data_IF_432302928790
#
_entry.id   IF_432302928790
#
_cell.length_a   1.000
_cell.length_b   1.000
_cell.length_c   1.000
_cell.angle_alpha   90.00
_cell.angle_beta   90.00
_cell.angle_gamma   90.00
#
_symmetry.space_group_name_H-M   'P 1'
#
loop_
_entity.id
_entity.type
_entity.pdbx_description
1 polymer ?
#
# COMPACT_ATOMS: atom_id res chain seq x y z
N UNK A 1 -14.38 -64.19 3.83
CA UNK A 1 -14.50 -63.52 4.92
C UNK A 1 -13.63 -62.11 5.33
N UNK A 2 -13.65 -60.83 4.77
CA UNK A 2 -13.63 -59.89 4.45
C UNK A 2 -12.31 -59.51 5.04
N UNK A 3 -11.81 -58.29 4.08
CA UNK A 3 -11.11 -57.21 4.43
C UNK A 3 -10.27 -56.13 2.90
N UNK A 4 -11.80 -55.39 2.42
CA UNK A 4 -11.67 -54.22 1.75
C UNK A 4 -10.93 -52.83 2.45
N UNK A 5 -9.40 -52.73 2.45
CA UNK A 5 -8.98 -51.75 3.04
C UNK A 5 -8.51 -50.60 2.01
N UNK A 6 -9.73 -49.66 1.46
CA UNK A 6 -9.54 -48.63 0.92
C UNK A 6 -8.76 -47.74 1.87
N UNK A 7 -7.34 -47.33 2.11
CA UNK A 7 -7.42 -46.47 2.45
C UNK A 7 -7.39 -45.31 2.13
N UNK A 8 -8.46 -44.52 2.06
CA UNK A 8 -8.25 -43.09 1.62
C UNK A 8 -8.12 -42.14 2.79
N UNK A 9 -6.42 -41.81 1.92
CA UNK A 9 -5.76 -40.74 2.38
C UNK A 9 -6.41 -39.72 2.27
N UNK A 10 -7.42 -38.86 3.10
CA UNK A 10 -8.07 -37.66 3.25
C UNK A 10 -6.55 -36.60 3.11
N UNK A 11 -5.66 -36.55 2.37
CA UNK A 11 -4.86 -35.46 1.97
C UNK A 11 -6.04 -34.10 2.13
N UNK A 12 -6.24 -33.55 3.43
CA UNK A 12 -6.93 -32.60 3.72
C UNK A 12 -6.07 -31.02 3.16
N UNK A 13 -5.87 -31.03 2.04
CA UNK A 13 -5.74 -29.95 1.17
C UNK A 13 -6.15 -28.65 2.47
N UNK A 14 -5.60 -28.22 3.24
CA UNK A 14 -5.63 -26.80 3.58
C UNK A 14 -5.11 -26.03 3.18
N UNK A 15 -5.62 -25.32 1.88
CA UNK A 15 -5.17 -24.44 1.03
C UNK A 15 -5.12 -23.07 2.14
N UNK A 16 -4.00 -22.68 2.37
CA UNK A 16 -3.47 -21.49 3.57
C UNK A 16 -4.85 -20.57 2.40
N UNK A 17 -5.53 -19.97 2.52
CA UNK A 17 -6.32 -18.91 1.59
C UNK A 17 -5.87 -17.75 1.91
N UNK A 18 -4.70 -16.97 1.71
CA UNK A 18 -4.30 -15.53 1.62
C UNK A 18 -5.69 -14.97 0.98
N UNK A 19 -6.19 -14.21 1.63
CA UNK A 19 -7.76 -13.79 1.65
C UNK A 19 -6.98 -12.27 1.26
N UNK A 20 -7.16 -11.40 0.07
CA UNK A 20 -7.14 -10.00 -0.12
C UNK A 20 -8.38 -9.42 0.59
N UNK A 21 -7.60 -8.24 1.72
CA UNK A 21 -8.71 -7.44 1.69
C UNK A 21 -9.25 -6.69 0.69
N UNK A 22 -10.13 -6.02 1.10
CA UNK A 22 -11.19 -5.01 0.18
C UNK A 22 -11.44 -3.86 0.92
N UNK A 23 -10.68 -2.27 0.58
CA UNK A 23 -10.80 -1.37 1.76
C UNK A 23 -11.51 -0.29 0.88
N UNK A 24 -12.57 0.33 1.10
CA UNK A 24 -13.14 1.68 1.01
C UNK A 24 -12.50 2.92 1.19
N UNK A 25 -12.15 3.60 -0.02
CA UNK A 25 -11.56 4.86 -0.05
C UNK A 25 -12.40 6.03 -0.67
N UNK A 26 -12.26 7.00 0.07
CA UNK A 26 -12.91 8.29 0.06
C UNK A 26 -12.14 9.00 -1.02
N UNK A 27 -12.94 9.59 -1.72
CA UNK A 27 -12.05 10.38 -2.72
C UNK A 27 -12.94 11.84 -2.84
N UNK A 28 -11.02 12.95 -2.21
CA UNK A 28 -11.76 13.94 -1.59
C UNK A 28 -11.71 15.23 -2.37
N UNK A 29 -11.16 14.74 -3.64
CA UNK A 29 -11.12 15.56 -4.88
C UNK A 29 -11.40 15.43 -6.35
N UNK A 30 -12.47 16.02 -7.11
CA UNK A 30 -12.60 15.47 -8.36
C UNK A 30 -11.88 15.25 -9.66
N UNK A 31 -11.43 13.89 -9.67
CA UNK A 31 -10.29 13.56 -10.53
C UNK A 31 -10.70 12.19 -11.46
N UNK A 32 -9.78 12.00 -12.39
CA UNK A 32 -10.25 10.91 -13.53
C UNK A 32 -10.29 9.67 -13.14
N UNK A 33 -10.63 8.84 -13.01
CA UNK A 33 -10.51 7.72 -12.74
C UNK A 33 -9.41 7.10 -13.17
N UNK A 34 -8.67 7.55 -14.65
CA UNK A 34 -7.39 7.30 -15.22
C UNK A 34 -6.26 7.78 -13.72
N UNK A 35 -6.00 9.05 -13.72
CA UNK A 35 -5.46 9.69 -12.73
C UNK A 35 -4.87 9.10 -11.08
N UNK A 36 -6.72 8.32 -10.71
CA UNK A 36 -6.66 7.81 -9.63
C UNK A 36 -5.73 6.60 -9.95
N UNK A 37 -6.19 5.45 -10.78
CA UNK A 37 -5.44 4.40 -10.81
C UNK A 37 -3.89 4.11 -11.28
N UNK A 38 -3.38 5.69 -11.81
CA UNK A 38 -2.23 5.59 -11.56
C UNK A 38 -1.56 5.92 -10.08
N UNK A 39 -2.14 7.00 -9.99
CA UNK A 39 -1.86 7.34 -8.19
C UNK A 39 -1.65 6.09 -7.04
N UNK A 40 -2.61 5.12 -7.60
CA UNK A 40 -2.88 3.96 -6.47
C UNK A 40 -2.14 2.87 -7.28
N UNK A 41 -1.54 2.81 -7.97
CA UNK A 41 -0.85 1.59 -8.94
C UNK A 41 -2.44 0.65 -9.03
N UNK A 42 -3.18 0.95 -8.76
CA UNK A 42 -4.19 -0.04 -9.55
C UNK A 42 -4.07 -0.64 -11.19
N UNK A 43 -4.60 -1.58 -11.36
CA UNK A 43 -5.13 -2.39 -12.44
C UNK A 43 -6.53 -1.61 -12.75
N UNK A 44 -6.52 -1.15 -14.01
CA UNK A 44 -7.86 -0.75 -14.43
C UNK A 44 -9.04 -2.02 -14.21
N UNK A 45 -9.24 -3.29 -14.76
CA UNK A 45 -9.24 -4.27 -14.00
C UNK A 45 -10.29 -4.09 -13.28
N UNK A 46 -8.93 -4.50 -12.23
CA UNK A 46 -9.51 -4.76 -10.39
C UNK A 46 -10.35 -3.54 -10.60
N UNK A 47 -10.21 -2.44 -10.49
CA UNK A 47 -11.24 -1.14 -10.38
C UNK A 47 -12.36 -1.23 -11.05
N UNK A 48 -12.68 -1.78 -12.33
CA UNK A 48 -14.05 -1.92 -12.95
C UNK A 48 -14.61 -3.30 -12.09
N UNK A 49 -13.91 -4.29 -11.38
CA UNK A 49 -14.47 -5.38 -10.59
C UNK A 49 -15.11 -5.29 -9.91
N UNK A 50 -14.37 -4.12 -9.23
CA UNK A 50 -14.71 -3.85 -7.65
C UNK A 50 -15.57 -2.78 -7.65
N UNK A 51 -15.62 -1.77 -8.96
CA UNK A 51 -16.65 -0.53 -8.74
C UNK A 51 -17.08 -0.83 -10.34
N UNK A 52 -18.23 -1.61 -10.18
CA UNK A 52 -19.11 -1.88 -11.91
C UNK A 52 -20.22 -1.14 -12.18
N UNK A 53 -20.44 0.29 -11.10
CA UNK A 53 -21.08 1.77 -11.17
C UNK A 53 -20.23 2.51 -12.37
N UNK A 54 -19.17 2.08 -12.67
CA UNK A 54 -18.55 3.34 -13.16
C UNK A 54 -17.73 2.51 -14.71
N UNK A 55 -18.73 1.50 -15.01
CA UNK A 55 -18.14 0.75 -16.67
C UNK A 55 -20.32 0.08 -16.83
N UNK A 56 -20.44 0.31 -18.10
CA UNK A 56 -22.05 -0.32 -18.68
C UNK A 56 -21.53 -1.88 -18.76
N UNK A 57 -20.02 -2.37 -19.06
CA UNK A 57 -19.84 -3.62 -18.87
C UNK A 57 -19.22 -4.55 -17.85
N UNK A 58 -19.96 -5.51 -17.60
CA UNK A 58 -19.73 -6.47 -16.55
C UNK A 58 -18.39 -6.92 -16.62
N UNK A 59 -17.18 -7.30 -17.46
CA UNK A 59 -16.41 -8.13 -17.77
C UNK A 59 -14.95 -7.59 -18.53
N UNK A 60 -15.50 -6.10 -18.84
CA UNK A 60 -14.50 -5.04 -20.05
C UNK A 60 -14.70 -3.83 -19.81
N UNK A 61 -14.44 -2.70 -19.69
CA UNK A 61 -14.44 -1.34 -19.84
C UNK A 61 -13.58 -0.93 -21.43
N UNK A 62 -14.28 0.66 -21.57
CA UNK A 62 -14.01 1.17 -22.70
C UNK A 62 -12.80 2.35 -22.29
N UNK A 63 -12.29 2.39 -23.09
CA UNK A 63 -11.68 3.90 -23.48
C UNK A 63 -12.02 4.83 -22.48
N UNK A 64 -13.45 5.36 -22.91
CA UNK A 64 -14.47 6.47 -22.34
C UNK A 64 -14.55 6.06 -21.08
N UNK A 65 -14.52 5.27 -19.95
CA UNK A 65 -14.91 5.00 -19.12
C UNK A 65 -13.55 5.23 -18.39
N UNK A 66 -12.36 5.30 -18.05
CA UNK A 66 -11.15 5.94 -18.00
C UNK A 66 -11.03 7.36 -17.84
N UNK A 67 -12.17 7.68 -18.72
CA UNK A 67 -11.76 9.59 -18.87
C UNK A 67 -13.41 9.73 -17.58
N UNK A 68 -13.77 9.04 -17.28
CA UNK A 68 -14.76 9.57 -16.21
C UNK A 68 -14.52 10.25 -14.97
N UNK A 69 -15.13 11.04 -14.97
CA UNK A 69 -14.58 11.83 -12.99
C UNK A 69 -15.33 11.17 -11.91
N UNK A 70 -14.31 10.64 -10.91
CA UNK A 70 -14.92 10.53 -9.82
C UNK A 70 -15.16 11.87 -9.11
N UNK A 71 -16.48 11.99 -8.34
CA UNK A 71 -16.56 13.13 -7.46
C UNK A 71 -15.73 12.99 -6.14
N UNK A 72 -15.64 14.24 -5.63
CA UNK A 72 -15.40 14.49 -4.31
C UNK A 72 -16.41 13.65 -3.40
N UNK A 73 -16.31 13.06 -2.03
CA UNK A 73 -17.40 12.03 -1.43
C UNK A 73 -16.99 10.88 -1.88
N UNK A 74 -17.27 10.61 -3.22
CA UNK A 74 -17.38 9.46 -4.02
C UNK A 74 -16.56 7.88 -3.26
N UNK A 75 -16.97 7.19 -2.69
CA UNK A 75 -16.50 6.19 -1.69
C UNK A 75 -16.35 5.02 -2.84
N UNK A 76 -14.62 4.61 -3.37
CA UNK A 76 -14.24 3.77 -4.38
C UNK A 76 -14.01 2.39 -3.29
N UNK A 77 -14.21 1.44 -4.00
CA UNK A 77 -13.22 0.09 -3.40
C UNK A 77 -12.24 -0.26 -4.21
N UNK A 78 -11.18 -0.32 -3.79
CA UNK A 78 -10.05 -1.08 -4.12
C UNK A 78 -9.30 -2.19 -3.20
N UNK A 79 -8.86 -3.46 -3.74
CA UNK A 79 -7.97 -4.40 -3.12
C UNK A 79 -6.96 -3.29 -2.23
N UNK A 80 -6.63 -4.28 -1.23
CA UNK A 80 -5.28 -3.60 -0.12
C UNK A 80 -3.81 -3.86 -0.98
N UNK A 81 -3.65 -3.25 -1.78
CA UNK A 81 -2.12 -3.63 -2.31
C UNK A 81 -1.31 -3.90 -0.94
N UNK A 82 -0.41 -4.85 -1.07
CA UNK A 82 0.22 -5.11 -0.11
C UNK A 82 1.76 -3.68 -0.03
N UNK A 83 1.72 -2.88 -0.75
CA UNK A 83 2.38 -1.78 -0.96
C UNK A 83 1.42 -0.50 -1.30
N UNK A 84 0.11 -0.25 -0.36
CA UNK A 84 -0.03 0.90 -0.02
C UNK A 84 1.22 2.23 0.32
N UNK A 85 1.53 2.29 -0.62
CA UNK A 85 2.66 3.51 -0.34
C UNK A 85 1.12 5.40 -0.67
N UNK A 86 1.05 5.27 0.22
CA UNK A 86 0.27 6.52 0.97
C UNK A 86 1.48 7.84 0.22
N UNK A 87 1.15 8.04 -0.80
CA UNK A 87 2.16 9.36 -1.30
C UNK A 87 1.72 10.26 -0.67
N UNK A 88 1.83 10.18 0.92
CA UNK A 88 2.31 11.14 1.76
C UNK A 88 3.85 12.00 0.67
N UNK A 89 3.51 13.38 0.59
CA UNK A 89 5.14 13.56 -0.33
C UNK A 89 6.36 13.91 1.34
N UNK A 90 6.88 12.35 1.10
CA UNK A 90 7.83 12.02 2.35
C UNK A 90 9.23 13.36 2.02
N UNK A 91 9.18 13.70 2.56
CA UNK A 91 10.48 14.71 2.22
C UNK A 91 11.43 14.29 3.37
N UNK A 92 12.95 14.59 2.71
CA UNK A 92 14.03 14.00 4.16
C UNK A 92 14.68 14.75 4.11
N UNK A 93 15.26 14.96 5.64
CA UNK A 93 16.06 16.07 6.54
C UNK A 93 17.25 14.75 6.30
N UNK A 94 18.24 15.70 6.06
CA UNK A 94 19.81 14.70 6.23
C UNK A 94 20.40 14.67 7.65
N UNK A 95 20.88 14.65 8.74
CA UNK A 95 21.04 14.08 9.74
C UNK A 95 22.66 13.61 10.03
N UNK A 96 23.45 14.27 10.34
CA UNK A 96 24.66 13.23 10.56
C UNK A 96 24.57 13.00 12.40
N UNK A 97 25.04 11.91 12.23
CA UNK A 97 24.92 10.89 13.46
C UNK A 97 26.32 11.19 14.53
N UNK A 98 25.71 12.06 15.67
CA UNK A 98 26.41 12.51 17.10
C UNK A 98 26.95 11.13 17.42
N UNK A 99 28.25 11.82 18.43
CA UNK A 99 28.92 10.25 19.41
C UNK A 99 27.76 10.21 20.29
N UNK A 100 28.01 8.51 20.45
CA UNK A 100 26.96 8.61 21.28
C UNK A 100 25.62 7.84 21.15
N UNK A 101 24.95 8.87 19.83
CA UNK A 101 23.44 9.00 19.46
C UNK A 101 22.80 7.46 19.28
N UNK A 102 21.82 7.34 19.91
CA UNK A 102 21.21 6.39 19.17
C UNK A 102 20.20 6.29 18.50
N UNK A 103 19.27 5.35 18.00
CA UNK A 103 18.63 5.52 16.66
C UNK A 103 17.07 6.11 17.53
N UNK A 104 16.55 5.75 18.59
CA UNK A 104 15.65 6.28 19.71
C UNK A 104 15.77 7.73 19.57
N UNK A 105 16.75 8.11 20.48
CA UNK A 105 17.16 9.63 20.15
C UNK A 105 16.67 10.54 18.91
N UNK A 106 17.43 9.29 18.08
CA UNK A 106 17.11 10.37 16.05
C UNK A 106 15.65 10.38 16.31
N UNK A 107 14.83 9.44 16.38
CA UNK A 107 13.14 9.12 16.41
C UNK A 107 12.65 9.86 16.89
N UNK A 108 13.04 10.41 18.68
CA UNK A 108 12.12 11.21 19.59
C UNK A 108 12.81 12.98 18.72
N UNK A 109 13.88 13.23 18.15
CA UNK A 109 14.13 14.81 17.52
C UNK A 109 12.96 15.05 16.32
N UNK A 110 12.95 13.90 15.39
CA UNK A 110 12.06 14.35 14.60
C UNK A 110 10.75 13.79 14.19
N UNK A 111 10.12 13.04 15.62
CA UNK A 111 9.27 12.77 15.79
C UNK A 111 9.07 11.59 14.72
N UNK A 112 9.72 10.64 14.18
CA UNK A 112 9.56 9.80 12.95
C UNK A 112 10.00 8.46 13.81
N UNK A 113 9.13 6.98 13.00
CA UNK A 113 9.58 5.89 13.94
C UNK A 113 10.52 5.51 13.58
N UNK A 114 11.62 3.99 14.23
CA UNK A 114 12.66 3.34 14.34
C UNK A 114 12.64 2.91 13.11
N UNK A 115 11.10 2.21 12.65
CA UNK A 115 11.25 1.05 11.61
C UNK A 115 11.06 1.83 10.54
N UNK A 116 10.58 3.09 10.06
CA UNK A 116 10.43 4.17 9.18
C UNK A 116 12.20 4.43 8.84
N UNK A 117 12.71 5.41 9.54
CA UNK A 117 13.71 5.45 9.84
C UNK A 117 14.67 4.41 8.77
N UNK A 118 15.12 2.99 9.35
CA UNK A 118 16.04 2.09 9.14
C UNK A 118 15.36 1.76 7.65
N UNK A 119 13.76 1.26 7.54
CA UNK A 119 13.36 1.68 5.95
C UNK A 119 14.23 2.52 5.05
N UNK A 120 14.42 3.46 5.17
CA UNK A 120 14.90 4.84 4.08
C UNK A 120 16.58 4.60 4.25
N UNK A 121 17.41 3.65 5.56
CA UNK A 121 18.67 3.74 5.80
C UNK A 121 18.98 2.47 5.74
N UNK A 122 18.85 1.39 4.93
CA UNK A 122 18.88 -0.13 5.07
C UNK A 122 20.45 -0.27 5.12
N UNK A 123 21.58 0.51 4.27
CA UNK A 123 22.51 0.14 3.70
C UNK A 123 23.63 1.00 4.78
N UNK A 124 22.49 1.34 5.77
CA UNK A 124 23.58 2.72 6.54
C UNK A 124 23.45 2.28 8.09
N UNK A 125 25.27 1.53 8.67
CA UNK A 125 25.19 1.70 9.88
C UNK A 125 24.25 2.91 10.66
N UNK A 126 24.01 2.57 12.38
CA UNK A 126 23.64 3.23 13.04
C UNK A 126 24.85 3.91 13.82
N UNK A 127 26.07 4.21 13.12
CA UNK A 127 27.48 5.15 13.96
C UNK A 127 27.34 6.35 13.86
N UNK A 128 28.48 6.65 14.57
CA UNK A 128 28.74 8.41 14.61
C UNK A 128 29.33 8.40 13.30
N UNK A 129 29.14 9.89 12.88
CA UNK A 129 29.77 10.57 11.63
C UNK A 129 28.84 10.28 9.92
N UNK A 130 28.13 8.74 10.37
CA UNK A 130 27.35 8.52 9.41
C UNK A 130 26.15 9.63 9.20
N UNK A 131 25.87 9.30 7.89
CA UNK A 131 24.60 10.66 7.53
C UNK A 131 23.46 9.43 7.04
N UNK A 132 22.21 9.71 7.92
CA UNK A 132 20.95 9.67 7.64
C UNK A 132 19.87 10.03 6.77
N UNK A 133 19.10 10.08 6.16
CA UNK A 133 18.02 10.36 5.58
C UNK A 133 17.04 10.04 6.47
N UNK A 134 16.70 11.00 7.08
CA UNK A 134 15.44 11.20 8.13
C UNK A 134 14.16 11.28 6.96
N UNK A 135 12.88 10.33 6.70
CA UNK A 135 11.96 10.76 6.17
C UNK A 135 10.55 11.76 7.11
N UNK A 136 10.42 12.59 6.64
CA UNK A 136 9.81 13.56 7.28
C UNK A 136 7.88 13.72 6.33
N UNK A 137 7.03 13.81 6.99
CA UNK A 137 5.78 14.06 6.73
C UNK A 137 5.77 15.74 6.17
N UNK A 138 5.78 15.84 4.83
CA UNK A 138 5.31 17.04 5.00
C UNK A 138 4.11 17.47 5.37
N UNK A 139 4.07 18.53 6.50
CA UNK A 139 2.30 18.94 7.02
C UNK A 139 2.17 20.11 6.25
N UNK A 140 1.02 20.11 5.32
CA UNK A 140 0.62 21.11 4.06
C UNK A 140 0.20 22.29 5.15
N UNK A 141 1.16 22.87 5.46
CA UNK A 141 0.56 24.36 6.11
C UNK A 141 0.13 25.59 4.99
#
# INVERSE_FOLDING_TARGET
MFKNYIFILSFLFCFNTVSQSIESIQIDEDQKISDFLINYDISPNDFFILNPAFTSSRFNYSKLDLEKKLKSGDFIRIFESIENNKSEQISFIIHKIKRKQTLSEISSIYGVSENLILKYNIEIEIKRNNILKIPIEKSQN
#
